data_IF_872084802534
#
_entry.id   IF_872084802534
#
_cell.length_a   1.000
_cell.length_b   1.000
_cell.length_c   1.000
_cell.angle_alpha   90.00
_cell.angle_beta   90.00
_cell.angle_gamma   90.00
#
_symmetry.space_group_name_H-M   'P 1'
#
loop_
_entity.id
_entity.type
_entity.pdbx_description
1 polymer ?
#
# COMPACT_ATOMS: atom_id res chain seq x y z
N UNK A 1 15.89 -1.48 7.97
CA UNK A 1 15.15 -2.93 8.27
C UNK A 1 15.72 -4.44 7.72
N UNK A 2 16.32 -5.11 8.12
CA UNK A 2 16.67 -6.33 8.00
C UNK A 2 15.84 -7.20 7.26
N UNK A 3 16.06 -7.62 6.00
CA UNK A 3 15.60 -8.73 5.37
C UNK A 3 14.99 -9.81 6.08
N UNK A 4 15.44 -10.25 7.11
CA UNK A 4 14.19 -11.61 8.02
C UNK A 4 13.41 -10.52 8.53
N UNK A 5 13.53 -9.33 9.14
CA UNK A 5 12.59 -8.23 9.57
C UNK A 5 11.37 -8.32 8.99
N UNK A 6 11.44 -7.71 7.85
CA UNK A 6 11.03 -7.48 7.00
C UNK A 6 9.71 -8.37 6.68
N UNK A 7 10.79 -9.67 6.06
CA UNK A 7 9.91 -11.12 6.03
C UNK A 7 9.13 -11.36 6.90
N UNK A 8 8.94 -11.58 8.38
CA UNK A 8 8.28 -11.50 9.47
C UNK A 8 7.25 -10.58 9.17
N UNK A 9 7.43 -9.41 9.26
CA UNK A 9 6.05 -8.10 8.95
C UNK A 9 5.45 -8.76 8.08
N UNK A 10 5.73 -8.73 6.77
CA UNK A 10 4.95 -9.14 5.72
C UNK A 10 4.08 -10.41 6.06
N UNK A 11 4.93 -11.44 6.48
CA UNK A 11 4.35 -12.42 6.99
C UNK A 11 3.16 -12.85 8.05
N UNK A 12 3.06 -12.17 9.15
CA UNK A 12 2.43 -11.45 9.68
C UNK A 12 1.28 -10.70 9.35
N UNK A 13 1.25 -9.46 8.48
CA UNK A 13 0.15 -8.76 7.84
C UNK A 13 -0.35 -9.80 7.13
N UNK A 14 -0.19 -10.60 5.98
CA UNK A 14 -0.88 -11.77 5.29
C UNK A 14 -1.51 -12.51 6.06
N UNK A 15 -0.79 -13.19 7.18
CA UNK A 15 -1.90 -14.37 8.04
C UNK A 15 -2.68 -13.17 8.72
N UNK A 16 -2.43 -12.16 9.24
CA UNK A 16 -3.86 -11.36 9.64
C UNK A 16 -4.83 -11.26 8.69
N UNK A 17 -4.71 -10.54 7.10
CA UNK A 17 -5.76 -10.52 6.77
C UNK A 17 -6.18 -11.43 5.68
N UNK A 18 -5.53 -12.54 6.30
CA UNK A 18 -6.27 -14.31 5.51
C UNK A 18 -7.26 -14.74 6.79
N UNK A 19 -6.67 -14.61 8.00
CA UNK A 19 -7.57 -14.76 8.88
C UNK A 19 -8.85 -14.24 8.89
N UNK A 20 -8.70 -12.44 8.78
CA UNK A 20 -9.66 -11.75 8.80
C UNK A 20 -10.93 -12.01 7.32
N UNK A 21 -9.82 -12.37 6.58
CA UNK A 21 -11.11 -12.94 5.39
C UNK A 21 -11.64 -14.23 5.40
N UNK A 22 -11.19 -14.81 6.34
CA UNK A 22 -11.89 -16.18 6.71
C UNK A 22 -13.27 -16.20 7.71
N UNK A 23 -12.99 -15.18 8.84
CA UNK A 23 -13.66 -15.21 9.70
C UNK A 23 -15.05 -14.18 8.93
N UNK A 24 -14.59 -13.67 7.67
CA UNK A 24 -16.00 -13.16 7.27
C UNK A 24 -16.46 -11.93 7.59
N UNK A 25 -15.54 -10.94 8.54
CA UNK A 25 -16.03 -9.68 9.25
C UNK A 25 -16.39 -8.76 8.02
N UNK A 26 -17.29 -7.88 8.49
CA UNK A 26 -17.06 -6.67 7.13
C UNK A 26 -16.68 -5.92 7.61
N UNK A 27 -15.56 -5.10 6.96
CA UNK A 27 -15.14 -4.20 6.73
C UNK A 27 -15.68 -2.75 5.94
N UNK A 28 -16.03 -1.86 6.14
CA UNK A 28 -16.33 -0.61 5.34
C UNK A 28 -15.44 -0.14 5.05
N UNK A 29 -14.09 0.08 5.74
CA UNK A 29 -12.89 1.18 5.61
C UNK A 29 -11.73 0.35 6.04
N UNK A 30 -10.48 0.27 5.07
CA UNK A 30 -9.02 -0.27 5.41
C UNK A 30 -8.22 0.81 5.30
N UNK A 31 -7.14 0.86 6.37
CA UNK A 31 -6.47 1.74 6.46
C UNK A 31 -4.91 1.01 6.22
N UNK A 32 -4.06 1.19 4.94
CA UNK A 32 -2.70 0.62 5.14
C UNK A 32 -1.58 1.50 5.19
N UNK A 33 -1.18 1.71 6.14
CA UNK A 33 0.22 2.25 6.34
C UNK A 33 0.96 1.67 6.81
N UNK A 34 1.71 0.86 6.40
CA UNK A 34 3.00 -0.19 6.42
C UNK A 34 4.10 0.87 6.62
N UNK A 35 5.56 0.15 7.66
CA UNK A 35 6.79 0.81 7.59
C UNK A 35 7.07 0.39 6.04
N UNK A 36 7.94 1.67 6.02
CA UNK A 36 8.83 1.35 4.45
C UNK A 36 9.12 0.42 4.35
N UNK A 37 8.79 -0.74 3.46
CA UNK A 37 9.73 -2.18 2.86
C UNK A 37 10.83 -1.62 2.85
N UNK A 38 11.22 -0.77 1.68
CA UNK A 38 12.63 -0.67 1.36
C UNK A 38 13.16 0.31 1.55
N UNK A 39 14.57 0.86 1.90
CA UNK A 39 15.89 1.75 1.97
C UNK A 39 17.09 1.82 1.50
N UNK A 40 16.78 0.60 0.28
CA UNK A 40 17.55 0.83 -1.17
C UNK A 40 17.02 0.32 -2.44
N UNK A 41 17.65 1.12 -2.99
CA UNK A 41 17.10 0.97 -4.75
C UNK A 41 16.77 -0.61 -4.82
N UNK A 42 18.10 -1.87 -4.38
CA UNK A 42 17.91 -3.58 -4.73
C UNK A 42 17.37 -3.84 -4.15
N UNK A 43 16.22 -3.28 -3.09
CA UNK A 43 15.37 -4.19 -2.88
C UNK A 43 13.92 -4.09 -3.56
N UNK A 44 13.93 -2.59 -3.95
CA UNK A 44 12.38 -2.17 -4.38
C UNK A 44 11.50 -3.16 -5.04
N UNK A 45 11.93 -4.37 -5.90
CA UNK A 45 11.06 -4.93 -6.13
C UNK A 45 10.63 -6.29 -5.03
N UNK A 46 11.24 -6.48 -4.15
CA UNK A 46 11.27 -7.17 -2.93
C UNK A 46 10.16 -6.63 -2.47
N UNK A 47 9.95 -4.91 -1.80
CA UNK A 47 8.92 -4.21 -1.39
C UNK A 47 7.71 -4.01 -1.98
N UNK A 48 8.32 -4.05 -3.51
CA UNK A 48 6.58 -4.37 -4.00
C UNK A 48 5.87 -5.04 -3.93
N UNK A 49 6.25 -6.38 -4.30
CA UNK A 49 5.39 -7.36 -3.88
C UNK A 49 5.03 -7.61 -2.81
N UNK A 50 5.83 -7.16 -1.15
CA UNK A 50 5.23 -7.01 0.27
C UNK A 50 3.76 -5.86 -0.05
N UNK A 51 3.97 -4.83 -0.94
CA UNK A 51 3.03 -3.78 -0.63
C UNK A 51 1.78 -4.73 -1.77
N UNK A 52 1.97 -4.94 -2.51
CA UNK A 52 1.09 -5.85 -3.47
C UNK A 52 0.15 -6.36 -2.85
N UNK A 53 1.33 -7.56 -1.62
CA UNK A 53 0.40 -8.47 -0.98
C UNK A 53 -0.90 -7.77 -0.21
N UNK A 54 -0.23 -7.15 1.06
CA UNK A 54 -1.34 -6.22 2.30
C UNK A 54 -2.11 -5.16 1.30
N UNK A 55 -2.22 -4.79 -0.16
CA UNK A 55 -2.97 -4.16 -0.86
C UNK A 55 -4.02 -5.10 -1.55
N UNK A 56 -3.74 -6.13 -2.32
CA UNK A 56 -4.92 -7.25 -2.45
C UNK A 56 -5.71 -7.88 -1.65
N UNK A 57 -4.76 -8.06 -0.50
CA UNK A 57 -5.87 -8.94 1.23
C UNK A 57 -6.80 -7.99 1.18
N UNK A 58 -6.56 -6.48 1.06
CA UNK A 58 -7.31 -5.17 1.81
C UNK A 58 -8.46 -5.22 0.92
N UNK A 59 -8.26 -5.49 -0.31
CA UNK A 59 -9.04 -5.19 -1.46
C UNK A 59 -10.29 -6.21 -1.62
N UNK A 60 -9.64 -7.42 -1.29
CA UNK A 60 -10.37 -8.62 -1.17
C UNK A 60 -11.55 -8.57 0.12
N UNK A 61 -11.19 -7.92 1.47
CA UNK A 61 -12.00 -7.71 2.71
C UNK A 61 -12.92 -6.86 2.37
N UNK A 62 -12.48 -6.04 1.43
CA UNK A 62 -13.61 -4.96 1.24
C UNK A 62 -15.13 -5.03 0.02
N UNK A 63 -16.29 -4.82 0.69
CA UNK A 63 -17.38 -5.16 -0.30
C UNK A 63 -17.55 -3.63 -0.88
N UNK A 64 -18.12 -3.54 -2.54
CA UNK A 64 -18.34 -2.97 -2.73
C UNK A 64 -19.24 -1.38 -2.28
N UNK A 65 -18.64 -0.28 -2.17
CA UNK A 65 -19.07 0.60 -1.44
C UNK A 65 -17.86 0.78 -0.14
N UNK A 66 -17.11 -0.12 0.00
CA UNK A 66 -15.90 -0.15 0.92
C UNK A 66 -14.65 1.32 0.48
N UNK A 67 -14.10 1.57 1.09
CA UNK A 67 -13.11 2.45 1.48
C UNK A 67 -12.05 2.04 1.82
N UNK A 68 -10.83 2.05 0.19
CA UNK A 68 -9.18 2.18 1.23
C UNK A 68 -8.68 3.04 0.94
N UNK A 69 -7.92 3.09 1.94
CA UNK A 69 -6.70 4.44 2.31
C UNK A 69 -5.38 3.70 2.62
N UNK A 70 -4.71 3.59 1.11
CA UNK A 70 -3.31 3.03 1.10
C UNK A 70 -2.95 4.03 1.11
N UNK A 71 -1.04 3.98 1.42
CA UNK A 71 0.03 4.82 1.43
C UNK A 71 1.69 4.02 1.53
N UNK A 72 2.71 4.58 1.30
CA UNK A 72 3.61 4.51 1.10
C UNK A 72 4.76 5.46 1.41
N UNK A 73 5.57 5.20 2.31
CA UNK A 73 6.67 6.67 2.82
C UNK A 73 8.12 6.19 2.36
N UNK A 74 7.74 5.66 1.55
CA UNK A 74 9.32 4.89 0.84
C UNK A 74 9.56 5.46 -0.27
N UNK A 75 10.93 6.61 -0.07
CA UNK A 75 11.13 7.23 -1.43
C UNK A 75 11.43 6.16 -2.73
N UNK A 76 11.91 5.08 -2.82
CA UNK A 76 12.34 3.80 -3.44
C UNK A 76 11.09 3.31 -4.31
N UNK A 77 10.29 3.52 -3.18
CA UNK A 77 8.53 3.07 -3.77
C UNK A 77 8.21 4.24 -4.50
N UNK A 78 8.43 4.41 -5.93
CA UNK A 78 7.90 5.37 -6.52
C UNK A 78 6.32 5.67 -6.70
N UNK A 79 6.25 6.94 -7.09
CA UNK A 79 4.65 7.19 -7.36
C UNK A 79 3.97 6.28 -8.27
N UNK A 80 5.02 5.91 -9.79
CA UNK A 80 4.73 5.43 -10.11
C UNK A 80 4.97 4.05 -10.36
N UNK A 81 5.73 3.23 -9.71
CA UNK A 81 5.65 2.13 -9.24
C UNK A 81 4.57 1.77 -8.57
N UNK A 82 3.77 2.60 -6.96
CA UNK A 82 3.05 2.50 -6.63
C UNK A 82 1.83 1.96 -7.13
N UNK A 83 1.62 3.06 -8.09
CA UNK A 83 0.25 2.87 -8.90
C UNK A 83 0.05 1.87 -9.75
N UNK A 84 1.53 1.38 -9.88
CA UNK A 84 1.61 0.17 -11.28
C UNK A 84 1.12 -0.90 -10.11
N UNK A 85 1.51 -0.82 -8.93
CA UNK A 85 1.14 -2.05 -7.77
C UNK A 85 -0.18 -1.77 -7.70
N UNK A 86 -0.25 -1.17 -7.68
CA UNK A 86 -2.08 -0.97 -6.56
C UNK A 86 -3.19 -1.70 -8.23
N UNK A 87 -2.81 -1.12 -9.41
CA UNK A 87 -3.41 -1.69 -10.62
C UNK A 87 -3.16 -3.04 -10.87
N UNK A 88 -1.69 -3.78 -10.22
CA UNK A 88 -1.74 -5.54 -10.23
C UNK A 88 -2.61 -6.08 -9.76
N UNK A 89 -2.79 -5.50 -8.34
CA UNK A 89 -3.06 -5.53 -6.83
C UNK A 89 -4.64 -5.90 -7.26
N UNK A 90 -5.32 -4.78 -7.46
CA UNK A 90 -6.90 -4.50 -8.02
C UNK A 90 -7.22 -5.44 -8.90
N UNK A 91 -6.31 -6.35 -10.07
CA UNK A 91 -6.38 -6.75 -11.33
C UNK A 91 -6.58 -8.28 -10.64
N UNK A 92 -5.35 -8.53 -9.54
CA UNK A 92 -5.47 -9.94 -9.11
C UNK A 92 -6.89 -10.48 -7.97
N UNK A 93 -7.42 -9.11 -7.71
CA UNK A 93 -8.17 -9.14 -6.87
C UNK A 93 -9.89 -9.51 -7.42
N UNK A 94 -9.79 -8.72 -8.80
CA UNK A 94 -10.99 -9.09 -9.25
C UNK A 94 -11.78 -7.60 -8.84
N UNK A 95 -11.31 -6.53 -8.50
CA UNK A 95 -12.26 -5.01 -7.83
C UNK A 95 -11.58 -4.27 -8.87
N UNK A 96 -12.67 -3.27 -8.91
CA UNK A 96 -12.76 -1.83 -9.38
C UNK A 96 -12.09 -1.06 -8.90
N UNK A 97 -11.77 0.04 -8.98
CA UNK A 97 -11.27 0.89 -7.73
C UNK A 97 -11.76 2.38 -8.22
N UNK A 98 -12.34 3.14 -7.66
CA UNK A 98 -12.74 4.38 -7.44
C UNK A 98 -11.73 5.69 -7.18
N UNK A 99 -10.84 6.53 -7.92
CA UNK A 99 -10.18 6.98 -6.90
C UNK A 99 -10.62 8.32 -6.15
N UNK A 100 -10.55 8.44 -5.21
CA UNK A 100 -11.35 9.56 -4.88
C UNK A 100 -9.92 10.84 -4.37
N UNK A 101 -9.57 10.57 -3.94
CA UNK A 101 -7.78 11.18 -3.51
C UNK A 101 -6.68 10.25 -3.41
N UNK A 102 -6.18 11.59 -3.80
CA UNK A 102 -4.12 11.35 -4.09
C UNK A 102 -3.68 12.83 -3.23
N UNK A 103 -2.74 12.05 -2.31
CA UNK A 103 -1.88 13.31 -1.77
C UNK A 103 -0.46 12.94 -1.18
N UNK A 104 -0.30 13.87 -1.21
CA UNK A 104 1.58 14.00 -0.89
C UNK A 104 1.85 14.16 0.86
N UNK A 105 2.87 14.59 1.14
CA UNK A 105 2.70 15.00 2.67
C UNK A 105 2.32 16.59 3.05
N UNK A 106 2.24 16.55 4.10
CA UNK A 106 1.78 17.89 4.46
C UNK A 106 2.56 19.03 4.45
N UNK A 107 2.32 20.05 4.02
CA UNK A 107 3.29 21.36 3.86
C UNK A 107 3.80 21.62 4.95
N UNK A 108 4.46 20.67 6.10
CA UNK A 108 5.35 20.68 7.51
C UNK A 108 6.77 20.08 7.26
N UNK A 109 5.99 19.29 5.52
CA UNK A 109 7.14 18.61 5.49
C UNK A 109 7.11 18.37 3.72
N UNK A 110 7.86 19.47 3.75
CA UNK A 110 8.21 20.23 2.11
C UNK A 110 8.95 19.35 1.07
N UNK A 111 8.44 19.08 -0.14
CA UNK A 111 8.85 18.48 -1.40
C UNK A 111 9.82 19.83 -1.63
N UNK A 112 11.17 19.68 -1.79
CA UNK A 112 12.07 20.60 -2.69
C UNK A 112 12.77 19.20 -3.45
N UNK A 113 12.66 20.04 -4.65
CA UNK A 113 12.41 19.70 -5.74
C UNK A 113 14.58 19.09 -6.39
N UNK A 114 15.30 19.74 -5.53
CA UNK A 114 16.32 20.33 -5.87
C UNK A 114 17.03 18.63 -4.77
N UNK A 115 16.26 18.52 -4.11
CA UNK A 115 16.81 17.15 -3.23
C UNK A 115 15.58 15.82 -2.79
N UNK A 116 15.29 15.12 -4.23
CA UNK A 116 14.70 14.18 -4.58
C UNK A 116 13.62 13.55 -3.53
N UNK A 117 14.79 13.32 -2.46
CA UNK A 117 14.68 12.24 -1.60
C UNK A 117 13.79 13.11 -0.14
N UNK A 118 13.36 14.16 -0.60
CA UNK A 118 11.98 14.87 0.37
C UNK A 118 10.70 14.44 -0.38
N UNK A 119 10.21 13.78 -1.45
CA UNK A 119 9.13 13.45 -1.96
C UNK A 119 9.06 11.81 -1.95
N UNK A 120 8.81 11.27 -0.57
CA UNK A 120 8.72 10.46 -0.17
C UNK A 120 7.11 9.80 0.08
N UNK A 121 6.33 10.73 0.39
CA UNK A 121 4.87 10.01 0.79
C UNK A 121 3.79 9.82 -0.68
N UNK A 122 3.14 8.68 -0.48
CA UNK A 122 2.50 8.59 -1.56
C UNK A 122 0.91 8.37 -0.31
N UNK A 123 0.20 9.09 -1.19
CA UNK A 123 -1.46 8.72 -0.53
C UNK A 123 -2.68 8.56 -1.56
N UNK A 124 -3.10 7.18 -1.04
CA UNK A 124 -4.31 7.33 -2.12
C UNK A 124 -5.90 6.77 -1.52
N UNK A 125 -6.98 7.18 -2.12
CA UNK A 125 -7.99 6.59 -0.86
C UNK A 125 -9.16 6.42 -2.13
N UNK A 126 -9.45 5.20 -2.02
CA UNK A 126 -10.08 4.76 -3.10
C UNK A 126 -11.92 4.16 -2.46
N UNK A 127 -12.55 4.16 -3.47
CA UNK A 127 -13.71 3.55 -3.17
C UNK A 127 -13.81 2.33 -4.37
N UNK A 128 -14.39 0.88 -3.40
CA UNK A 128 -14.47 -0.23 -4.32
C UNK A 128 -15.88 0.02 -4.79
N UNK A 129 -15.97 -0.17 -6.07
CA UNK A 129 -17.68 -0.05 -7.22
C UNK A 129 -17.58 -1.90 -7.90
#
# INVERSE_FOLDING_TARGET
MSGERRRAIEARVAAAAARLEKEGHPYDFIILDPPAFTKARRTVDNAMRGYKEINYRAMKLLPRGGYLATASCSHFATEELFIKMLHAAAKDAHRQLRQIEVKQQAPDHPILWGVPETNYLKFFLFQVI
#
